data_IF_782205241093
#
_entry.id   IF_782205241093
#
_cell.length_a   1.000
_cell.length_b   1.000
_cell.length_c   1.000
_cell.angle_alpha   90.00
_cell.angle_beta   90.00
_cell.angle_gamma   90.00
#
_symmetry.space_group_name_H-M   'P 1'
#
loop_
_entity.id
_entity.type
_entity.pdbx_description
1 polymer ?
#
# COMPACT_ATOMS: atom_id res chain seq x y z
N UNK A 1 23.02 12.07 27.50
CA UNK A 1 22.32 10.96 27.07
C UNK A 1 22.55 11.07 24.88
N UNK A 2 23.27 10.40 24.51
CA UNK A 2 23.08 10.17 23.15
C UNK A 2 21.55 10.17 22.30
N UNK A 3 21.50 11.83 21.70
CA UNK A 3 20.10 11.88 21.08
C UNK A 3 19.70 10.87 20.24
N UNK A 4 20.31 9.78 19.91
CA UNK A 4 19.78 8.43 19.16
C UNK A 4 19.15 7.63 19.69
N UNK A 5 20.07 7.32 21.27
CA UNK A 5 19.36 6.72 22.81
C UNK A 5 18.42 6.97 22.88
N UNK A 6 17.93 8.41 23.15
CA UNK A 6 16.65 8.37 23.15
C UNK A 6 15.84 8.43 22.07
N UNK A 7 15.84 8.62 20.95
CA UNK A 7 14.92 8.41 19.97
C UNK A 7 14.61 6.83 19.64
N UNK A 8 15.98 6.00 19.90
CA UNK A 8 15.67 4.75 19.79
C UNK A 8 14.56 4.18 21.12
N UNK A 9 14.96 4.77 22.18
CA UNK A 9 13.92 4.12 23.42
C UNK A 9 12.40 4.99 23.43
N UNK A 10 12.23 6.01 22.36
CA UNK A 10 11.07 6.92 22.42
C UNK A 10 10.71 5.77 21.35
N UNK A 11 11.02 5.06 20.25
CA UNK A 11 10.95 4.22 19.48
C UNK A 11 10.24 2.84 19.64
N UNK A 12 11.07 2.45 20.83
CA UNK A 12 10.51 1.07 21.23
C UNK A 12 9.29 1.57 22.47
N UNK A 13 8.85 2.29 22.78
CA UNK A 13 8.19 3.17 23.51
C UNK A 13 6.42 3.05 22.68
N UNK A 14 6.49 3.59 21.82
CA UNK A 14 5.62 3.15 20.77
C UNK A 14 5.28 1.81 20.13
N UNK A 15 6.51 1.10 19.97
CA UNK A 15 5.92 -0.34 19.70
C UNK A 15 5.36 -1.34 20.85
N UNK A 16 5.97 -0.71 21.96
CA UNK A 16 5.60 -1.98 23.20
C UNK A 16 3.75 -1.24 23.51
N UNK A 17 3.96 0.25 23.27
CA UNK A 17 2.03 0.68 23.60
C UNK A 17 1.24 -0.13 22.28
N UNK A 18 1.70 -0.30 20.95
CA UNK A 18 1.38 -1.11 20.19
C UNK A 18 0.83 -2.38 20.54
N UNK A 19 2.05 -3.03 20.87
CA UNK A 19 1.84 -4.94 21.49
C UNK A 19 1.08 -4.93 22.59
N UNK A 20 0.76 -3.96 23.46
CA UNK A 20 0.30 -3.95 24.43
C UNK A 20 -1.35 -4.13 24.37
N UNK A 21 -1.72 -3.26 23.15
CA UNK A 21 -2.94 -2.97 22.99
C UNK A 21 -3.96 -4.19 22.28
N UNK A 22 -2.65 -5.05 21.22
CA UNK A 22 -2.74 -5.87 20.50
C UNK A 22 -3.52 -7.30 21.34
N UNK A 23 -2.40 -7.28 23.04
CA UNK A 23 -2.38 -8.24 23.51
C UNK A 23 -3.12 -7.92 24.40
N UNK A 24 -4.65 -7.08 24.26
CA UNK A 24 -5.55 -6.55 25.42
C UNK A 24 -6.70 -7.18 24.98
N UNK A 25 -7.52 -8.03 25.73
CA UNK A 25 -8.87 -8.28 25.93
C UNK A 25 -9.88 -7.38 25.28
N UNK A 26 -10.94 -8.03 24.39
CA UNK A 26 -11.65 -6.52 24.19
C UNK A 26 -12.32 -5.93 25.37
N UNK A 27 -12.79 -6.87 26.30
CA UNK A 27 -13.36 -6.69 27.13
C UNK A 27 -12.66 -4.93 28.37
N UNK A 28 -10.89 -5.10 27.89
CA UNK A 28 -10.52 -3.85 28.68
C UNK A 28 -10.35 -2.30 27.71
N UNK A 29 -10.88 -2.89 26.57
CA UNK A 29 -10.77 -2.04 25.81
C UNK A 29 -11.83 -0.95 25.70
N UNK A 30 -12.22 -0.08 26.84
CA UNK A 30 -13.17 0.82 27.12
C UNK A 30 -12.93 2.29 26.49
N UNK A 31 -13.97 2.91 26.00
CA UNK A 31 -13.66 4.22 26.36
C UNK A 31 -12.49 5.27 26.54
N UNK A 32 -12.18 4.92 27.75
CA UNK A 32 -11.62 5.93 28.88
C UNK A 32 -9.91 5.23 28.86
N UNK A 33 -9.99 3.91 28.18
CA UNK A 33 -9.13 3.04 28.30
C UNK A 33 -8.19 3.72 26.76
N UNK A 34 -9.15 3.73 25.98
CA UNK A 34 -8.81 3.86 24.63
C UNK A 34 -8.52 5.67 24.56
N UNK A 35 -9.24 6.42 25.22
CA UNK A 35 -8.14 7.74 25.02
C UNK A 35 -7.13 7.85 25.90
N UNK A 36 -7.15 7.20 27.45
CA UNK A 36 -5.79 7.51 27.76
C UNK A 36 -4.81 6.89 26.91
N UNK A 37 -5.00 5.71 26.12
CA UNK A 37 -3.97 4.97 24.80
C UNK A 37 -4.06 6.19 23.97
N UNK A 38 -4.83 6.52 23.09
CA UNK A 38 -4.67 7.66 22.51
C UNK A 38 -3.42 8.66 22.82
N UNK A 39 -4.03 9.20 23.66
CA UNK A 39 -3.15 10.79 24.70
C UNK A 39 -1.64 10.47 24.93
N UNK A 40 -1.43 9.28 25.44
CA UNK A 40 -0.34 8.81 25.48
C UNK A 40 0.34 8.41 23.76
N UNK A 41 -0.29 7.65 23.11
CA UNK A 41 0.64 7.68 22.00
C UNK A 41 0.57 8.95 21.07
N UNK A 42 -0.10 9.33 20.97
CA UNK A 42 0.18 11.48 20.85
C UNK A 42 1.23 12.03 21.37
N UNK A 43 1.50 11.89 22.54
CA UNK A 43 2.23 12.16 23.18
C UNK A 43 3.43 11.85 22.98
N UNK A 44 4.08 10.72 22.70
CA UNK A 44 5.30 9.60 22.36
C UNK A 44 5.10 10.55 21.42
N UNK A 45 4.20 10.01 19.84
CA UNK A 45 4.43 10.57 18.40
C UNK A 45 5.12 11.90 18.32
N UNK A 46 4.29 13.04 19.07
CA UNK A 46 5.35 14.41 18.97
C UNK A 46 6.66 14.38 19.70
N UNK A 47 6.70 13.76 20.29
CA UNK A 47 8.08 13.31 20.78
C UNK A 47 8.87 12.85 19.83
N UNK A 48 8.42 11.69 19.67
CA UNK A 48 9.31 11.36 18.17
C UNK A 48 9.59 12.06 16.89
N UNK A 49 8.35 12.84 16.32
CA UNK A 49 8.50 13.13 14.90
C UNK A 49 9.54 14.45 15.45
N UNK A 50 9.22 15.48 16.71
CA UNK A 50 10.54 16.51 17.42
C UNK A 50 11.57 16.05 17.23
N UNK A 51 12.42 15.25 17.50
CA UNK A 51 13.18 14.52 17.68
C UNK A 51 13.95 13.95 16.26
N UNK A 52 12.72 12.94 15.66
CA UNK A 52 13.50 12.99 13.97
C UNK A 52 13.67 13.99 13.71
N UNK A 53 13.16 15.08 13.64
CA UNK A 53 13.91 16.46 12.69
C UNK A 53 14.71 17.00 13.46
N UNK A 54 14.65 16.98 14.00
CA UNK A 54 16.21 17.40 14.69
C UNK A 54 17.13 16.70 14.29
N UNK A 55 17.55 15.40 14.19
CA UNK A 55 18.17 14.27 14.23
C UNK A 55 18.28 14.43 12.23
N UNK A 56 16.92 14.55 11.46
CA UNK A 56 17.92 14.67 10.27
C UNK A 56 17.99 15.91 9.55
N UNK A 57 18.19 16.78 10.41
CA UNK A 57 18.84 17.80 10.41
C UNK A 57 20.81 18.04 10.33
N UNK A 58 20.68 17.37 11.66
CA UNK A 58 22.20 17.36 12.21
C UNK A 58 22.93 16.36 11.91
N UNK A 59 22.30 15.16 11.23
CA UNK A 59 23.10 14.19 10.76
C UNK A 59 23.55 14.04 9.17
N UNK A 60 24.78 14.16 8.92
CA UNK A 60 24.63 14.01 6.77
C UNK A 60 24.77 13.12 6.83
N UNK A 61 25.17 12.06 7.68
CA UNK A 61 25.25 10.53 7.05
C UNK A 61 23.76 9.66 7.58
N UNK A 62 23.25 9.45 6.68
CA UNK A 62 22.03 9.15 6.56
C UNK A 62 21.76 7.47 6.70
N UNK A 63 23.29 6.68 6.45
CA UNK A 63 23.57 5.91 6.22
C UNK A 63 23.66 4.63 8.03
N UNK A 64 23.07 5.64 8.97
CA UNK A 64 23.08 5.03 10.35
C UNK A 64 21.61 4.00 10.55
N UNK A 65 22.12 3.11 11.10
CA UNK A 65 21.02 1.89 11.71
C UNK A 65 19.71 2.46 12.34
N UNK A 66 19.43 4.04 12.27
CA UNK A 66 18.49 4.66 12.83
C UNK A 66 17.34 4.59 11.55
N UNK A 67 18.17 5.58 10.62
CA UNK A 67 17.52 5.63 9.29
C UNK A 67 17.19 4.61 8.63
N UNK A 68 18.16 3.11 9.10
CA UNK A 68 18.35 2.20 8.06
C UNK A 68 18.04 0.31 8.60
N UNK A 69 17.14 0.86 9.72
CA UNK A 69 16.44 0.20 10.95
C UNK A 69 15.20 -0.06 10.67
N UNK A 70 14.99 -0.58 9.54
CA UNK A 70 13.37 -0.62 9.01
C UNK A 70 12.83 -1.00 10.20
N UNK A 71 11.33 -0.63 10.39
CA UNK A 71 10.44 -0.95 10.94
C UNK A 71 9.86 -2.00 10.97
N UNK A 72 10.69 -2.63 9.46
CA UNK A 72 10.70 -4.25 9.57
C UNK A 72 11.87 -4.38 9.33
N UNK A 73 12.37 -4.99 10.79
CA UNK A 73 14.21 -5.80 10.66
C UNK A 73 14.24 -6.63 9.87
N UNK A 74 15.93 -6.45 9.50
CA UNK A 74 16.86 -7.32 8.40
C UNK A 74 16.25 -8.68 8.01
N UNK A 75 15.94 -9.56 8.97
CA UNK A 75 15.29 -10.88 7.78
C UNK A 75 14.60 -9.99 6.75
N UNK A 76 14.15 -8.94 6.47
CA UNK A 76 13.17 -8.60 5.69
C UNK A 76 14.16 -7.70 4.32
N UNK A 77 14.98 -7.35 4.74
CA UNK A 77 16.24 -6.52 3.83
C UNK A 77 16.31 -7.89 2.35
N UNK A 78 16.51 -9.09 3.22
CA UNK A 78 16.84 -10.17 1.84
C UNK A 78 15.53 -10.73 1.48
N UNK A 79 14.00 -10.27 2.35
CA UNK A 79 13.10 -10.80 1.71
C UNK A 79 11.72 -9.81 1.32
N UNK A 80 12.35 -8.34 1.42
CA UNK A 80 11.36 -7.31 1.36
C UNK A 80 12.24 -6.08 0.38
N UNK A 81 12.46 -6.87 -1.03
CA UNK A 81 11.64 -6.03 -1.81
C UNK A 81 10.68 -6.67 -1.89
N UNK A 82 9.59 -6.15 -1.35
CA UNK A 82 8.28 -6.45 -2.50
C UNK A 82 8.09 -7.24 -3.54
N UNK A 83 9.01 -7.91 -4.00
CA UNK A 83 8.80 -8.82 -4.74
C UNK A 83 7.63 -9.51 -4.38
N UNK A 84 6.57 -9.88 -4.52
CA UNK A 84 5.96 -10.91 -4.86
C UNK A 84 6.83 -11.57 -5.78
N UNK A 85 7.80 -12.46 -4.68
CA UNK A 85 9.07 -12.70 -5.52
C UNK A 85 8.46 -14.15 -6.40
N UNK A 86 9.06 -13.54 -7.72
CA UNK A 86 8.90 -15.00 -9.10
C UNK A 86 8.74 -16.64 -8.41
N UNK A 87 8.37 -16.62 -7.51
CA UNK A 87 7.70 -17.73 -6.71
C UNK A 87 6.24 -17.81 -7.17
N UNK A 88 5.54 -19.30 -8.18
CA UNK A 88 4.45 -19.36 -8.52
C UNK A 88 3.25 -19.10 -8.23
N UNK A 89 3.28 -18.14 -6.58
CA UNK A 89 2.40 -18.52 -5.90
C UNK A 89 1.52 -17.43 -5.37
N UNK A 90 1.87 -16.24 -5.06
CA UNK A 90 1.24 -15.06 -4.73
C UNK A 90 0.94 -13.82 -5.56
N UNK A 91 0.33 -13.94 -6.62
CA UNK A 91 0.21 -12.89 -7.22
C UNK A 91 -1.38 -12.40 -7.72
N UNK A 92 -1.85 -12.15 -6.18
CA UNK A 92 -3.60 -11.43 -6.23
C UNK A 92 -3.37 -10.19 -6.53
N UNK A 93 -2.87 -9.10 -6.68
CA UNK A 93 -3.22 -7.71 -6.62
C UNK A 93 -2.17 -6.81 -7.09
N UNK A 94 -0.89 -7.32 -8.11
CA UNK A 94 -0.39 -6.39 -8.70
C UNK A 94 0.35 -5.43 -8.95
N UNK A 95 0.92 -4.90 -7.18
CA UNK A 95 1.34 -3.66 -6.72
C UNK A 95 1.97 -4.50 -5.85
N UNK A 96 3.38 -3.96 -5.98
CA UNK A 96 4.78 -3.72 -5.27
C UNK A 96 5.58 -2.35 -5.04
N UNK A 97 6.49 -2.47 -3.79
CA UNK A 97 6.94 -1.51 -3.47
C UNK A 97 8.49 -1.43 -3.02
N UNK A 98 9.32 -0.67 -3.79
CA UNK A 98 10.45 -0.32 -4.05
C UNK A 98 10.69 0.22 -2.27
N UNK A 99 11.47 -0.37 -1.54
CA UNK A 99 11.58 0.79 0.00
C UNK A 99 12.45 1.53 -0.85
N UNK A 100 13.76 1.20 -1.19
CA UNK A 100 15.05 1.91 -1.34
C UNK A 100 14.78 3.03 -2.39
N UNK A 101 14.52 2.88 -3.24
CA UNK A 101 13.54 4.45 -3.78
C UNK A 101 12.51 5.06 -3.53
N UNK A 102 11.86 4.49 -2.68
CA UNK A 102 10.56 4.97 -1.84
C UNK A 102 9.17 4.85 -3.16
N UNK A 103 9.43 3.62 -3.88
CA UNK A 103 8.29 4.43 -5.21
C UNK A 103 7.62 2.67 -5.13
N UNK A 104 6.57 2.81 -5.67
CA UNK A 104 5.22 1.87 -5.87
C UNK A 104 5.28 1.40 -7.47
N UNK A 105 5.39 0.38 -7.69
CA UNK A 105 5.42 -0.42 -8.98
C UNK A 105 4.36 -1.00 -8.98
N UNK A 106 3.58 -1.46 -11.06
CA UNK A 106 2.25 -1.78 -10.91
C UNK A 106 3.32 -3.07 -11.42
N UNK A 107 2.68 -4.63 -11.51
CA UNK A 107 3.22 -5.79 -12.44
C UNK A 107 1.88 -6.83 -12.45
N UNK A 108 1.14 -6.01 -13.62
CA UNK A 108 0.17 -6.59 -14.03
C UNK A 108 0.50 -8.16 -14.87
N UNK A 109 -0.05 -8.86 -14.68
CA UNK A 109 0.11 -10.54 -15.90
C UNK A 109 -1.62 -10.92 -16.60
N UNK A 110 -1.56 -10.35 -17.59
CA UNK A 110 -2.61 -10.88 -18.43
C UNK A 110 -2.31 -11.99 -19.23
N UNK A 111 -3.27 -12.52 -19.25
CA UNK A 111 -3.10 -13.94 -20.41
C UNK A 111 -2.99 -13.90 -21.74
N UNK A 112 -1.88 -14.02 -22.44
CA UNK A 112 -2.03 -14.35 -23.90
C UNK A 112 -2.81 -14.43 -25.00
N UNK A 113 -4.20 -15.40 -24.20
CA UNK A 113 -5.21 -15.85 -25.07
C UNK A 113 -5.81 -14.76 -25.24
N UNK A 114 -5.64 -14.26 -26.16
CA UNK A 114 -6.68 -12.88 -26.84
C UNK A 114 -8.49 -13.56 -27.31
N UNK A 115 -8.84 -14.97 -27.94
CA UNK A 115 -9.70 -14.99 -28.39
C UNK A 115 -10.68 -15.87 -27.79
N UNK A 116 -10.42 -15.94 -26.49
CA UNK A 116 -11.48 -16.64 -25.43
C UNK A 116 -11.35 -16.32 -23.92
N UNK A 117 -11.43 -15.08 -23.86
CA UNK A 117 -11.83 -14.25 -22.69
C UNK A 117 -12.99 -14.80 -21.63
N UNK A 118 -13.45 -15.55 -20.96
CA UNK A 118 -14.11 -15.72 -19.46
C UNK A 118 -14.21 -14.79 -18.62
N UNK A 119 -15.44 -15.17 -18.50
CA UNK A 119 -16.43 -13.73 -17.33
C UNK A 119 -15.22 -13.94 -16.21
N UNK A 120 -14.27 -15.11 -15.50
CA UNK A 120 -13.91 -15.69 -14.62
C UNK A 120 -12.38 -14.80 -14.99
N UNK A 121 -12.20 -14.77 -15.63
CA UNK A 121 -10.93 -14.53 -16.74
C UNK A 121 -10.92 -12.78 -16.56
N UNK A 122 -11.80 -12.09 -16.86
CA UNK A 122 -11.81 -10.45 -16.34
C UNK A 122 -12.03 -10.74 -15.01
N UNK A 123 -12.50 -11.05 -14.47
CA UNK A 123 -12.50 -11.06 -13.03
C UNK A 123 -11.27 -10.62 -12.21
N UNK A 124 -10.43 -11.74 -12.29
CA UNK A 124 -9.01 -12.25 -11.87
C UNK A 124 -8.02 -11.41 -12.39
N UNK A 125 -8.37 -10.65 -14.25
CA UNK A 125 -7.41 -9.83 -14.68
C UNK A 125 -7.34 -8.18 -14.23
N UNK A 126 -9.20 -7.88 -13.94
CA UNK A 126 -9.47 -6.89 -13.26
C UNK A 126 -9.19 -6.89 -11.39
N UNK A 127 -9.02 -7.90 -10.89
CA UNK A 127 -8.54 -7.80 -9.47
C UNK A 127 -7.01 -7.36 -9.16
N UNK A 128 -6.03 -8.01 -10.67
CA UNK A 128 -4.87 -7.26 -10.05
C UNK A 128 -4.53 -5.73 -10.59
N UNK A 129 -5.68 -4.66 -10.82
CA UNK A 129 -5.73 -3.53 -11.15
C UNK A 129 -6.11 -2.93 -9.38
N UNK A 130 -5.66 -3.60 -8.16
CA UNK A 130 -5.64 -3.01 -6.97
C UNK A 130 -5.27 -1.78 -6.95
N UNK A 131 -5.77 -0.73 -6.81
CA UNK A 131 -5.59 0.38 -6.46
C UNK A 131 -5.96 1.13 -5.11
N UNK A 132 -4.83 0.77 -3.74
CA UNK A 132 -5.72 1.51 -2.61
C UNK A 132 -5.59 3.00 -2.51
N UNK A 133 -4.91 3.47 -3.05
CA UNK A 133 -4.44 5.23 -3.25
C UNK A 133 -5.43 5.93 -4.39
N UNK A 134 -5.99 4.89 -4.99
CA UNK A 134 -5.89 5.64 -6.44
C UNK A 134 -5.65 6.69 -7.01
N UNK A 135 -4.31 6.18 -7.39
CA UNK A 135 -2.99 6.67 -8.31
C UNK A 135 -4.03 6.00 -10.33
N UNK A 136 -4.39 5.29 -10.17
CA UNK A 136 -4.94 4.41 -11.25
C UNK A 136 -6.62 4.66 -11.42
N UNK A 137 -7.41 5.83 -10.68
CA UNK A 137 -9.13 5.53 -10.71
C UNK A 137 -9.08 5.77 -12.14
N UNK A 138 -8.72 6.28 -13.27
CA UNK A 138 -9.62 6.60 -14.20
C UNK A 138 -9.37 4.81 -14.99
N UNK A 139 -8.48 3.83 -14.80
CA UNK A 139 -8.33 2.81 -15.20
C UNK A 139 -9.03 1.76 -14.23
N UNK A 140 -8.88 1.59 -12.95
CA UNK A 140 -9.84 0.99 -12.07
C UNK A 140 -11.48 1.07 -12.43
N UNK A 141 -11.74 2.41 -12.58
CA UNK A 141 -13.29 2.87 -12.84
C UNK A 141 -13.41 2.21 -14.35
N UNK A 142 -12.57 2.40 -15.37
CA UNK A 142 -13.03 1.93 -16.64
C UNK A 142 -12.80 0.39 -16.59
N UNK A 143 -12.02 -0.43 -15.65
CA UNK A 143 -12.42 -2.02 -15.87
C UNK A 143 -13.72 -2.32 -15.12
N UNK A 144 -14.36 -1.78 -13.86
CA UNK A 144 -15.17 -2.07 -13.18
C UNK A 144 -16.35 -1.47 -13.79
N UNK A 145 -16.49 -0.79 -14.97
CA UNK A 145 -17.59 -0.64 -15.74
C UNK A 145 -18.24 -1.66 -16.83
N UNK A 146 -16.63 -2.08 -17.32
CA UNK A 146 -16.59 -3.35 -18.00
C UNK A 146 -16.99 -4.46 -17.21
N UNK A 147 -16.65 -4.75 -16.61
CA UNK A 147 -16.72 -6.18 -15.65
C UNK A 147 -18.74 -5.98 -15.12
N UNK A 148 -18.82 -4.71 -14.85
CA UNK A 148 -20.65 -4.78 -14.66
C UNK A 148 -21.64 -4.62 -16.11
N UNK A 149 -21.20 -4.34 -17.17
CA UNK A 149 -21.61 -4.64 -18.35
C UNK A 149 -21.50 -5.95 -18.40
N UNK A 150 -20.71 -6.59 -18.28
CA UNK A 150 -20.16 -8.31 -18.29
C UNK A 150 -21.90 -8.61 -17.37
N UNK A 151 -21.89 -7.80 -16.03
CA UNK A 151 -22.60 -8.45 -15.24
C UNK A 151 -24.44 -8.78 -15.81
N UNK A 152 -24.51 -7.73 -16.45
CA UNK A 152 -26.05 -8.14 -16.75
C UNK A 152 -26.34 -8.61 -18.00
N UNK A 153 -25.36 -10.02 -18.27
CA UNK A 153 -25.30 -11.27 -19.03
C UNK A 153 -25.21 -12.02 -17.91
N UNK A 154 -26.81 -12.85 -18.82
CA UNK A 154 -26.94 -14.07 -17.86
C UNK A 154 -25.42 -15.28 -17.93
N UNK A 155 -24.20 -14.48 -17.94
CA UNK A 155 -22.72 -15.63 -18.22
C UNK A 155 -22.56 -15.84 -16.92
N UNK A 156 -21.87 -16.88 -16.50
CA UNK A 156 -21.84 -17.78 -15.45
C UNK A 156 -20.02 -18.17 -15.16
N UNK A 157 -19.41 -17.85 -14.57
CA UNK A 157 -17.83 -17.99 -14.67
C UNK A 157 -17.00 -18.32 -15.72
N UNK A 158 -16.69 -19.24 -15.74
CA UNK A 158 -15.94 -19.89 -17.38
C UNK A 158 -16.53 -19.51 -18.78
N UNK A 159 -17.85 -18.82 -18.88
CA UNK A 159 -18.52 -18.48 -19.60
C UNK A 159 -18.17 -17.25 -20.67
N UNK A 160 -17.85 -17.29 -22.02
CA UNK A 160 -17.40 -16.82 -23.13
C UNK A 160 -17.59 -15.18 -22.69
N UNK A 161 -17.03 -14.17 -22.99
CA UNK A 161 -17.54 -12.66 -23.31
C UNK A 161 -17.95 -12.54 -24.63
N UNK A 162 -19.44 -11.63 -24.55
CA UNK A 162 -19.48 -11.38 -25.83
C UNK A 162 -18.46 -10.59 -26.02
N UNK A 163 -18.30 -10.39 -27.76
CA UNK A 163 -17.28 -9.50 -28.83
C UNK A 163 -17.33 -8.45 -28.03
N UNK A 164 -18.09 -7.69 -28.23
CA UNK A 164 -18.03 -5.97 -28.14
C UNK A 164 -17.77 -5.60 -26.42
N UNK A 165 -17.68 -6.70 -25.24
CA UNK A 165 -17.53 -6.78 -24.34
C UNK A 165 -15.68 -7.18 -23.65
N UNK A 166 -15.28 -8.00 -24.59
CA UNK A 166 -14.11 -8.50 -25.12
C UNK A 166 -13.14 -7.71 -25.52
N UNK A 167 -13.87 -6.90 -26.53
CA UNK A 167 -12.77 -5.74 -27.68
C UNK A 167 -12.66 -4.99 -26.47
N UNK A 168 -13.48 -4.34 -25.68
CA UNK A 168 -13.39 -2.67 -24.80
C UNK A 168 -12.08 -3.37 -23.57
N UNK A 169 -12.32 -4.72 -23.17
CA UNK A 169 -11.38 -5.41 -22.28
C UNK A 169 -9.91 -4.87 -22.57
N UNK A 170 -9.83 -5.95 -24.35
CA UNK A 170 -8.78 -5.98 -25.02
C UNK A 170 -7.88 -4.51 -24.88
N UNK A 171 -8.77 -3.57 -25.67
CA UNK A 171 -8.21 -2.11 -25.60
C UNK A 171 -8.04 -2.07 -24.89
N UNK A 172 -8.49 -1.71 -23.29
CA UNK A 172 -7.98 -1.59 -22.25
C UNK A 172 -6.75 -1.76 -21.35
N UNK A 173 -6.86 -2.97 -21.84
CA UNK A 173 -5.87 -3.78 -21.37
C UNK A 173 -4.51 -4.08 -22.24
N UNK A 174 -4.22 -3.35 -23.47
CA UNK A 174 -3.26 -2.65 -23.96
C UNK A 174 -2.98 -1.55 -23.63
N UNK A 175 -4.03 -0.81 -23.74
CA UNK A 175 -3.26 0.64 -22.83
C UNK A 175 -2.73 0.45 -21.66
N UNK A 176 -3.26 -0.24 -20.83
CA UNK A 176 -2.85 -0.27 -19.52
C UNK A 176 -1.28 -1.15 -19.49
N UNK A 177 -1.05 -1.65 -20.36
CA UNK A 177 0.01 -2.48 -21.05
C UNK A 177 1.55 -1.06 -20.85
N UNK A 178 0.58 -0.37 -21.77
CA UNK A 178 1.96 0.60 -22.01
C UNK A 178 2.04 1.43 -20.96
N UNK A 179 1.48 1.29 -19.91
CA UNK A 179 1.64 1.98 -18.28
C UNK A 179 2.49 1.32 -17.08
N UNK A 180 2.85 0.35 -17.99
CA UNK A 180 3.77 -0.87 -17.23
C UNK A 180 4.82 -0.26 -15.81
N UNK A 181 5.06 1.03 -16.09
CA UNK A 181 6.45 1.88 -15.06
C UNK A 181 6.20 3.12 -14.81
N UNK A 182 4.94 3.07 -13.92
CA UNK A 182 4.42 3.58 -13.21
C UNK A 182 5.39 3.91 -11.85
N UNK A 183 6.01 5.06 -11.35
CA UNK A 183 6.96 5.27 -10.27
C UNK A 183 5.92 6.06 -8.98
N UNK A 184 5.26 5.82 -8.45
CA UNK A 184 4.57 6.74 -7.64
C UNK A 184 5.17 6.98 -6.29
N UNK A 185 5.87 8.10 -6.45
CA UNK A 185 6.67 8.71 -4.81
C UNK A 185 5.54 9.13 -3.68
N UNK A 186 5.68 8.15 -2.95
CA UNK A 186 4.82 8.87 -1.60
C UNK A 186 5.58 10.63 -1.12
N UNK A 187 4.78 11.21 -1.34
CA UNK A 187 4.95 12.73 0.01
C UNK A 187 4.74 11.86 1.23
N UNK A 188 6.39 11.53 1.99
CA UNK A 188 6.18 11.43 3.77
C UNK A 188 5.50 13.02 3.88
N UNK A 189 4.83 12.53 4.84
CA UNK A 189 4.25 13.78 6.08
C UNK A 189 5.16 14.32 6.68
N UNK A 190 6.26 15.10 6.60
CA UNK A 190 7.52 15.81 7.15
C UNK A 190 7.16 16.63 7.94
N UNK A 191 5.74 16.89 8.43
CA UNK A 191 5.72 17.46 10.08
C UNK A 191 5.17 18.78 10.27
N UNK A 192 5.94 19.07 8.82
CA UNK A 192 6.09 20.84 8.53
C UNK A 192 4.90 21.41 8.22
N UNK A 193 4.34 21.55 7.05
CA UNK A 193 3.29 22.13 6.54
C UNK A 193 2.46 21.60 5.11
N UNK A 194 1.75 20.35 5.41
CA UNK A 194 0.74 19.76 4.85
C UNK A 194 -0.52 19.17 5.90
N UNK A 195 -1.44 19.84 6.73
CA UNK A 195 -2.44 19.81 6.97
C UNK A 195 -3.89 19.57 5.99
N UNK A 196 -3.47 20.40 4.91
CA UNK A 196 -4.33 20.03 3.83
C UNK A 196 -4.50 18.97 3.31
N UNK A 197 -3.95 18.00 3.20
CA UNK A 197 -4.20 17.23 2.52
C UNK A 197 -5.04 15.86 2.76
N UNK A 198 -5.00 15.66 4.16
CA UNK A 198 -5.50 14.66 4.87
C UNK A 198 -7.21 15.13 5.02
N UNK A 199 -7.64 16.42 4.52
CA UNK A 199 -9.28 16.45 5.04
C UNK A 199 -9.90 16.41 3.20
N UNK A 200 -9.37 16.12 2.16
CA UNK A 200 -9.86 15.98 0.83
C UNK A 200 -10.10 14.48 0.45
N UNK A 201 -9.50 13.65 1.30
CA UNK A 201 -9.75 12.07 1.20
C UNK A 201 -10.65 11.38 1.99
N UNK A 202 -11.78 11.74 2.53
CA UNK A 202 -12.68 11.22 3.18
C UNK A 202 -14.37 12.31 2.73
N UNK A 203 -14.52 12.03 1.62
CA UNK A 203 -15.71 12.34 0.87
C UNK A 203 -16.38 10.95 0.34
#
# INVERSE_FOLDING_TARGET
MNKLALQSACFENIKTLANNYNKDSKTRKTKEYLNKRLTSLEAQWVDFNTRHTLLSQEIEDKNINYFMDDICGDQISSRITFDFKQDETMKTLGLGWNPRADTFVFNWKFQENVYKITKRQLLSEISQLYDPLGWLSPITIAAKIIFQKCGSTNLIGDDQLPLHIADKWLKLRADITNVKYINVKLARFNGAEDRTIWILRRQ
#
